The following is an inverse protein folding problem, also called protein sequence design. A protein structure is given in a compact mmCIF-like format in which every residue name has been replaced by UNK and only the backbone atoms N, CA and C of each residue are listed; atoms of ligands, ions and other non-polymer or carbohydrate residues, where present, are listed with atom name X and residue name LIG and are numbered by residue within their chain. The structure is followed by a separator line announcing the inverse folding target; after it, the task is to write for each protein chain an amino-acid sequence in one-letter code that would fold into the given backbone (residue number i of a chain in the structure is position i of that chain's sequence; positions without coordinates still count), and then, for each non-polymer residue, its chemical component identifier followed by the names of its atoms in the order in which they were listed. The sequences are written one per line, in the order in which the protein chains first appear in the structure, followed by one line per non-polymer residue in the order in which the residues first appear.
data_IF_794204401799
#
_entry.id   IF_794204401799
#
_cell.length_a   1.000
_cell.length_b   1.000
_cell.length_c   1.000
_cell.angle_alpha   90.00
_cell.angle_beta   90.00
_cell.angle_gamma   90.00
#
_symmetry.space_group_name_H-M   'P 1'
#
loop_
_entity.id
_entity.type
_entity.pdbx_description
1 polymer ?
#
# COMPACT_ATOMS: atom_id res chain seq x y z
N UNK A 1 24.04 54.76 -2.97
CA UNK A 1 24.60 53.81 -2.31
C UNK A 1 23.64 52.70 -2.25
N UNK A 2 22.46 52.12 -2.26
CA UNK A 2 21.73 50.90 -1.20
C UNK A 2 21.57 49.72 -2.14
N UNK A 3 22.45 49.16 -2.88
CA UNK A 3 21.97 48.23 -4.08
C UNK A 3 22.97 46.72 -3.24
N UNK A 4 24.22 46.66 -2.00
CA UNK A 4 24.78 45.93 -1.56
C UNK A 4 24.43 45.15 -0.37
N UNK A 5 23.26 44.89 -0.19
CA UNK A 5 22.69 44.40 0.89
C UNK A 5 21.53 43.63 1.14
N UNK A 6 21.63 43.18 -0.48
CA UNK A 6 19.67 42.33 -0.29
C UNK A 6 20.24 40.78 -0.86
N UNK A 7 21.34 40.58 -1.35
CA UNK A 7 21.40 39.22 -2.57
C UNK A 7 22.29 38.41 -1.20
N UNK A 8 22.52 38.69 -0.19
CA UNK A 8 23.19 37.62 0.43
C UNK A 8 21.84 36.35 1.59
N UNK A 9 20.44 37.01 1.72
CA UNK A 9 19.38 36.62 2.40
C UNK A 9 18.63 35.53 1.85
N UNK A 10 18.53 35.42 0.09
CA UNK A 10 17.85 34.42 -0.98
C UNK A 10 18.72 33.35 -0.72
N UNK A 11 20.05 33.17 -0.74
CA UNK A 11 21.06 31.74 -0.40
C UNK A 11 20.49 30.79 0.42
N UNK A 12 20.40 31.19 1.12
CA UNK A 12 20.09 30.01 2.45
C UNK A 12 19.05 29.56 2.71
N UNK A 13 17.94 30.02 2.33
CA UNK A 13 16.20 29.24 2.21
C UNK A 13 16.32 28.45 1.39
N UNK A 14 17.31 28.23 0.09
CA UNK A 14 17.11 27.29 -1.07
C UNK A 14 18.10 25.84 -0.61
N UNK A 15 18.58 25.36 0.54
CA UNK A 15 19.40 24.54 0.82
C UNK A 15 18.09 23.74 1.86
N UNK A 16 17.09 24.16 2.34
CA UNK A 16 16.19 23.91 2.86
C UNK A 16 14.95 22.56 2.77
N UNK A 17 15.05 22.57 1.47
CA UNK A 17 13.82 22.14 0.76
C UNK A 17 14.12 20.50 0.13
N UNK A 18 15.33 20.33 0.12
CA UNK A 18 15.85 18.70 -0.47
C UNK A 18 15.84 17.94 0.82
N UNK A 19 14.94 18.04 1.84
CA UNK A 19 14.78 16.42 2.47
C UNK A 19 13.81 15.78 2.16
N UNK A 20 14.06 14.27 1.56
CA UNK A 20 13.45 13.04 1.60
C UNK A 20 12.14 12.98 0.97
N UNK A 21 11.63 13.01 0.07
CA UNK A 21 10.38 12.03 -0.35
C UNK A 21 10.90 10.72 -0.57
N UNK A 22 10.71 10.22 0.63
CA UNK A 22 11.44 8.88 0.91
C UNK A 22 9.99 8.32 0.31
N UNK A 23 10.02 7.41 -0.42
CA UNK A 23 8.52 7.26 -1.08
C UNK A 23 8.26 5.86 -0.35
N UNK A 24 7.15 5.89 0.21
CA UNK A 24 6.47 4.92 1.38
C UNK A 24 6.58 3.42 1.10
N UNK A 25 6.72 2.98 -0.65
CA UNK A 25 6.93 1.66 -1.19
C UNK A 25 8.35 1.49 -0.65
N UNK A 26 9.25 2.32 -0.82
CA UNK A 26 10.27 1.83 -0.86
C UNK A 26 10.97 1.72 0.31
N UNK A 27 9.90 2.26 1.67
CA UNK A 27 10.75 1.56 2.91
C UNK A 27 10.09 0.39 3.05
N UNK A 28 8.83 0.19 2.80
CA UNK A 28 8.29 -1.04 3.26
C UNK A 28 8.41 -2.36 2.42
N UNK A 29 8.80 -2.50 0.91
CA UNK A 29 9.36 -2.69 0.22
C UNK A 29 10.96 -3.20 -0.06
N UNK A 30 11.53 -3.84 0.93
CA UNK A 30 12.79 -3.78 1.20
C UNK A 30 13.06 -5.44 0.88
N UNK A 31 14.67 -5.63 0.34
CA UNK A 31 15.20 -6.68 0.30
C UNK A 31 14.91 -7.95 0.94
N UNK A 32 14.95 -7.60 2.38
CA UNK A 32 14.67 -8.40 3.63
C UNK A 32 12.98 -9.18 3.48
N UNK A 33 12.25 -8.06 3.36
CA UNK A 33 10.64 -8.16 2.81
C UNK A 33 10.81 -9.11 1.97
N UNK A 34 11.25 -9.38 1.12
CA UNK A 34 11.45 -10.06 -0.44
C UNK A 34 11.76 -11.54 0.10
N UNK A 35 12.29 -11.61 1.11
CA UNK A 35 13.02 -13.04 0.97
C UNK A 35 11.99 -13.71 2.27
N UNK A 36 11.85 -12.57 3.33
CA UNK A 36 10.82 -13.07 3.64
C UNK A 36 9.36 -13.93 3.30
N UNK A 37 8.94 -13.26 2.68
CA UNK A 37 8.04 -13.76 1.79
C UNK A 37 8.06 -14.71 0.91
N UNK A 38 9.29 -14.51 0.35
CA UNK A 38 9.62 -16.04 -0.15
C UNK A 38 10.06 -17.24 0.45
N UNK A 39 10.12 -17.29 1.67
CA UNK A 39 10.19 -18.27 2.62
C UNK A 39 9.24 -18.19 3.09
N UNK A 40 8.42 -17.83 3.81
CA UNK A 40 7.05 -18.11 4.38
C UNK A 40 5.77 -18.48 3.50
N UNK A 41 6.04 -17.94 1.77
CA UNK A 41 4.69 -18.07 1.22
C UNK A 41 5.00 -18.24 -0.56
N UNK A 42 6.45 -18.05 -0.60
CA UNK A 42 7.12 -18.63 -1.59
C UNK A 42 7.14 -18.13 -3.00
N UNK A 43 7.76 -18.15 -4.23
CA UNK A 43 7.67 -17.85 -5.43
C UNK A 43 6.35 -17.32 -5.82
N UNK A 44 5.32 -17.35 -6.13
CA UNK A 44 3.98 -17.11 -6.33
C UNK A 44 3.45 -16.10 -5.32
N UNK A 45 3.76 -15.92 -4.21
CA UNK A 45 3.79 -15.30 -3.31
C UNK A 45 4.42 -13.42 -3.65
N UNK A 46 6.07 -13.43 -3.77
CA UNK A 46 6.31 -12.86 -4.53
C UNK A 46 6.44 -12.19 -5.02
N UNK A 47 5.81 -12.64 -6.64
CA UNK A 47 5.23 -12.20 -7.69
C UNK A 47 4.16 -10.89 -7.49
N UNK A 48 2.77 -11.88 -6.62
CA UNK A 48 1.80 -10.75 -6.23
C UNK A 48 2.45 -9.90 -5.11
N UNK A 49 3.31 -9.92 -4.69
CA UNK A 49 3.85 -8.74 -3.72
C UNK A 49 4.89 -7.72 -4.08
N UNK A 50 5.58 -8.20 -5.77
CA UNK A 50 5.79 -7.21 -6.48
C UNK A 50 4.97 -6.44 -7.32
N UNK A 51 3.67 -7.44 -7.86
CA UNK A 51 2.47 -6.41 -7.88
C UNK A 51 2.19 -5.20 -7.23
N UNK A 52 2.12 -5.49 -6.33
CA UNK A 52 1.52 -4.97 -4.72
C UNK A 52 2.20 -3.83 -4.65
N UNK A 53 3.58 -3.68 -4.51
CA UNK A 53 4.78 -2.64 -4.63
C UNK A 53 4.19 -1.71 -5.38
N UNK A 54 4.29 -2.42 -7.35
CA UNK A 54 4.24 -1.50 -7.95
C UNK A 54 2.61 -1.22 -8.54
N UNK A 55 1.81 -1.28 -8.08
CA UNK A 55 0.02 -0.69 -8.15
C UNK A 55 0.35 0.14 -7.13
N UNK A 56 0.78 0.13 -5.62
CA UNK A 56 1.08 1.35 -4.77
C UNK A 56 1.69 2.58 -5.23
N UNK A 57 3.01 2.22 -5.66
CA UNK A 57 3.70 3.46 -6.43
C UNK A 57 3.03 3.86 -8.01
N UNK A 58 2.15 3.37 -8.83
CA UNK A 58 1.79 3.91 -9.40
C UNK A 58 0.44 4.45 -9.32
N UNK A 59 -0.28 4.33 -8.31
CA UNK A 59 -1.12 4.81 -7.53
C UNK A 59 -0.79 5.96 -6.87
N UNK A 60 0.02 6.49 -6.60
CA UNK A 60 0.61 7.66 -5.83
C UNK A 60 0.40 9.09 -6.44
N UNK A 61 0.31 8.91 -8.05
CA UNK A 61 -0.41 10.12 -8.74
C UNK A 61 -1.14 10.17 -9.66
N UNK A 62 -2.17 9.06 -9.22
CA UNK A 62 -3.31 8.62 -9.19
C UNK A 62 -4.83 9.53 -8.50
N UNK A 63 -5.98 9.92 -9.28
CA UNK A 63 -7.08 10.11 -8.92
C UNK A 63 -7.54 9.37 -8.06
N UNK A 64 -8.16 9.85 -6.84
CA UNK A 64 -8.70 9.29 -5.67
C UNK A 64 -9.90 7.81 -6.29
N UNK A 65 -10.66 8.36 -7.59
CA UNK A 65 -11.16 7.53 -8.03
C UNK A 65 -10.61 6.56 -8.93
N UNK A 66 -9.52 6.84 -9.33
CA UNK A 66 -8.71 5.20 -10.19
C UNK A 66 -7.98 4.87 -9.03
N UNK A 67 -7.18 5.14 -8.04
CA UNK A 67 -6.59 4.10 -6.58
C UNK A 67 -7.54 3.38 -5.98
N UNK A 68 -9.13 3.79 -5.84
CA UNK A 68 -10.16 2.89 -5.88
C UNK A 68 -10.07 1.61 -6.60
N UNK A 69 -10.32 2.03 -8.28
CA UNK A 69 -10.52 1.79 -8.67
C UNK A 69 -9.58 0.09 -9.51
N UNK A 70 -8.58 1.02 -9.29
CA UNK A 70 -7.50 -0.24 -9.36
C UNK A 70 -7.03 -1.21 -8.13
N UNK A 71 -6.99 -0.72 -7.00
CA UNK A 71 -7.11 -1.70 -5.39
C UNK A 71 -8.36 -2.22 -5.77
N UNK A 72 -9.27 -2.01 -6.06
CA UNK A 72 -10.19 -3.06 -6.42
C UNK A 72 -10.34 -4.22 -7.41
N UNK A 73 -9.66 -3.71 -8.47
CA UNK A 73 -9.79 -4.79 -9.33
C UNK A 73 -8.12 -5.62 -8.96
N UNK A 74 -7.35 -5.24 -8.44
CA UNK A 74 -6.03 -5.98 -7.83
C UNK A 74 -6.42 -7.41 -7.08
N UNK A 75 -6.98 -6.56 -5.78
CA UNK A 75 -7.29 -7.50 -5.04
C UNK A 75 -8.08 -8.60 -5.54
N UNK A 76 -9.62 -8.28 -6.37
CA UNK A 76 -10.30 -8.87 -7.02
C UNK A 76 -10.00 -10.05 -7.35
N UNK A 77 -8.69 -9.69 -8.12
CA UNK A 77 -8.05 -10.66 -9.00
C UNK A 77 -6.78 -11.56 -8.41
N UNK A 78 -5.88 -11.17 -7.65
CA UNK A 78 -5.02 -11.49 -6.71
C UNK A 78 -5.29 -12.60 -5.64
N UNK A 79 -6.68 -12.23 -5.21
CA UNK A 79 -7.05 -13.25 -3.81
C UNK A 79 -8.14 -13.85 -4.70
N UNK A 80 -8.04 -15.00 -3.90
CA UNK A 80 -9.13 -16.26 -4.28
C UNK A 80 -9.98 -15.99 -3.23
N UNK A 81 -11.38 -16.26 -3.14
CA UNK A 81 -12.47 -16.16 -1.92
C UNK A 81 -12.05 -17.43 -1.74
N UNK A 82 -11.88 -17.34 0.13
CA UNK A 82 -12.42 -18.71 0.81
C UNK A 82 -12.80 -18.18 1.96
N UNK A 83 -13.67 -18.57 2.53
CA UNK A 83 -14.44 -18.77 4.20
C UNK A 83 -12.82 -18.97 5.12
N UNK A 84 -13.06 -18.51 6.31
CA UNK A 84 -11.94 -18.91 7.10
C UNK A 84 -11.84 -19.83 7.96
N UNK A 85 -13.33 -20.71 7.52
CA UNK A 85 -13.56 -21.77 8.15
C UNK A 85 -12.32 -22.79 7.38
N UNK A 86 -12.57 -22.47 5.65
CA UNK A 86 -11.94 -23.12 4.71
C UNK A 86 -10.34 -22.90 4.68
N UNK A 87 -9.90 -21.41 4.98
CA UNK A 87 -8.75 -20.92 5.58
C UNK A 87 -8.29 -21.25 6.16
N UNK A 88 -8.37 -21.05 7.43
CA UNK A 88 -7.69 -20.75 8.57
C UNK A 88 -8.22 -21.55 9.86
N UNK A 89 -9.28 -22.63 9.49
CA UNK A 89 -9.73 -23.35 10.07
C UNK A 89 -10.31 -22.84 11.06
N UNK A 90 -11.00 -21.30 11.17
CA UNK A 90 -11.30 -20.73 12.44
C UNK A 90 -12.96 -20.20 11.70
N UNK A 91 -13.57 -19.89 12.99
CA UNK A 91 -15.06 -19.57 12.67
C UNK A 91 -15.60 -17.83 12.23
N UNK A 92 -13.66 -16.81 12.31
CA UNK A 92 -13.91 -15.72 12.10
C UNK A 92 -12.35 -14.76 12.23
N UNK A 93 -11.42 -15.06 11.36
CA UNK A 93 -10.30 -14.26 11.43
C UNK A 93 -10.05 -13.60 10.73
N UNK A 94 -9.42 -12.59 10.85
CA UNK A 94 -9.03 -10.82 10.23
C UNK A 94 -7.82 -11.07 10.15
N UNK A 95 -7.54 -11.49 8.45
CA UNK A 95 -6.39 -11.64 8.09
C UNK A 95 -5.73 -10.17 7.41
N UNK A 96 -4.74 -9.85 8.14
CA UNK A 96 -4.17 -8.86 7.28
C UNK A 96 -3.59 -8.63 5.90
N UNK A 97 -3.30 -7.55 5.25
CA UNK A 97 -2.98 -7.59 3.48
C UNK A 97 -2.16 -8.07 3.36
N UNK A 98 -1.13 -8.53 4.35
CA UNK A 98 0.69 -9.38 4.14
C UNK A 98 -0.23 -10.97 3.93
N UNK A 99 -1.18 -11.23 4.81
CA UNK A 99 -1.33 -12.93 5.04
C UNK A 99 -2.41 -13.03 3.97
N UNK A 100 -3.50 -12.33 3.36
CA UNK A 100 -3.96 -12.39 2.55
C UNK A 100 -3.27 -12.68 1.16
N UNK A 101 -2.31 -11.77 1.13
CA UNK A 101 -2.14 -11.37 -0.80
C UNK A 101 -0.86 -12.81 -0.41
N UNK A 102 -0.08 -13.71 0.87
CA UNK A 102 0.80 -14.46 0.90
C UNK A 102 0.25 -15.41 0.54
N UNK A 103 -1.05 -15.63 1.28
CA UNK A 103 -1.73 -17.43 0.73
C UNK A 103 -2.31 -17.20 -0.47
N UNK A 104 -2.90 -15.67 -1.09
CA UNK A 104 -3.48 -15.54 -2.06
C UNK A 104 -4.76 -15.63 -2.29
N UNK A 105 -5.53 -15.56 -0.55
CA UNK A 105 -6.94 -16.01 -0.17
C UNK A 105 -7.36 -15.13 0.96
N UNK A 106 -8.52 -15.11 0.92
CA UNK A 106 -9.40 -14.51 2.02
C UNK A 106 -11.29 -14.47 1.65
N UNK A 107 -11.95 -14.06 2.79
CA UNK A 107 -12.92 -13.51 2.07
C UNK A 107 -13.58 -11.69 2.45
N UNK A 108 -14.65 -11.94 2.77
CA UNK A 108 -15.36 -10.39 2.95
C UNK A 108 -14.43 -9.28 3.10
N UNK A 109 -14.60 -9.34 4.35
CA UNK A 109 -13.03 -8.48 5.38
C UNK A 109 -12.10 -8.54 5.35
N UNK A 110 -11.54 -9.55 4.89
CA UNK A 110 -10.13 -9.41 4.52
C UNK A 110 -9.74 -8.53 2.90
N UNK A 111 -10.68 -8.39 1.85
CA UNK A 111 -10.43 -7.59 1.05
C UNK A 111 -10.64 -6.85 1.44
N UNK A 112 -11.56 -6.31 1.92
CA UNK A 112 -11.95 -4.64 2.44
C UNK A 112 -10.83 -4.05 3.11
N UNK A 113 -10.32 -4.93 4.03
CA UNK A 113 -9.14 -4.48 4.62
C UNK A 113 -7.77 -4.10 3.90
N UNK A 114 -7.57 -5.23 2.78
CA UNK A 114 -6.45 -5.39 1.81
C UNK A 114 -6.65 -3.86 1.09
N UNK A 115 -7.59 -3.63 1.01
CA UNK A 115 -8.17 -2.42 -0.07
C UNK A 115 -7.72 -1.40 0.43
N UNK A 116 -8.29 -1.41 1.96
CA UNK A 116 -8.33 -0.18 2.93
C UNK A 116 -6.54 0.54 2.82
N UNK A 117 -6.40 -0.82 3.23
CA UNK A 117 -4.50 -0.01 3.51
C UNK A 117 -3.41 0.04 2.53
N UNK A 118 -4.10 -0.65 1.55
CA UNK A 118 -3.83 -0.55 -0.17
C UNK A 118 -4.18 1.01 -0.54
N UNK A 119 -5.28 1.59 -0.09
CA UNK A 119 -5.35 3.02 -0.82
C UNK A 119 -5.33 3.97 0.38
N UNK A 120 -4.89 3.83 1.50
CA UNK A 120 -3.85 4.49 2.52
C UNK A 120 -2.58 4.39 1.96
N UNK A 121 -1.65 3.71 1.41
CA UNK A 121 -0.86 3.60 1.34
C UNK A 121 -0.47 4.49 0.10
N UNK A 122 -1.53 4.19 -1.15
CA UNK A 122 -1.59 5.27 -2.47
C UNK A 122 -1.99 6.81 -1.84
N UNK A 123 -2.14 7.65 -0.63
CA UNK A 123 -1.90 8.95 -0.18
C UNK A 123 -3.78 9.43 -0.54
N UNK A 124 -4.70 8.45 -0.63
CA UNK A 124 -6.04 8.74 0.37
C UNK A 124 -6.08 8.59 1.32
N UNK A 125 -6.70 9.98 1.66
CA UNK A 125 -7.16 10.27 2.85
C UNK A 125 -8.00 9.59 4.18
N UNK A 126 -7.60 9.30 5.17
CA UNK A 126 -8.15 8.72 6.40
C UNK A 126 -9.75 9.17 6.60
N UNK A 127 -10.23 10.10 6.24
CA UNK A 127 -11.55 10.58 6.41
C UNK A 127 -12.63 10.12 5.41
N UNK A 128 -11.86 10.05 4.25
CA UNK A 128 -12.61 9.27 3.07
C UNK A 128 -12.90 7.69 2.97
N UNK A 129 -12.42 7.09 3.88
CA UNK A 129 -12.09 5.40 3.99
C UNK A 129 -12.92 5.23 5.22
N UNK A 130 -13.95 4.21 5.46
CA UNK A 130 -14.66 3.19 6.27
C UNK A 130 -14.47 1.71 6.00
N UNK A 131 -14.23 1.17 6.98
CA UNK A 131 -14.64 -0.20 6.96
C UNK A 131 -16.36 -0.18 7.33
N UNK A 132 -16.98 -1.06 6.87
CA UNK A 132 -18.58 -0.81 6.61
C UNK A 132 -18.84 -2.38 6.97
N UNK A 133 -19.69 -2.48 7.56
CA UNK A 133 -20.36 -3.90 7.87
C UNK A 133 -21.53 -3.53 7.37
N UNK A 134 -22.31 -4.70 5.98
CA UNK A 134 -23.84 -4.71 5.94
C UNK A 134 -24.40 -5.89 5.86
N UNK A 135 -25.86 -5.84 5.74
CA UNK A 135 -26.73 -6.88 5.82
C UNK A 135 -27.60 -6.80 4.60
#
# INVERSE_FOLDING_TARGET
MYRCCQSFFWSVLALFSLALGANYADTTFTATFFADVEQRYGAAATARFTAWRDLIKKGSDASDWDRVHQANQFFNRKVAYKSDAEHWGKVDYWATPVESLGTGAGDCEDYAIAKYFTLRAMGVADEKLRLMYVR
#
